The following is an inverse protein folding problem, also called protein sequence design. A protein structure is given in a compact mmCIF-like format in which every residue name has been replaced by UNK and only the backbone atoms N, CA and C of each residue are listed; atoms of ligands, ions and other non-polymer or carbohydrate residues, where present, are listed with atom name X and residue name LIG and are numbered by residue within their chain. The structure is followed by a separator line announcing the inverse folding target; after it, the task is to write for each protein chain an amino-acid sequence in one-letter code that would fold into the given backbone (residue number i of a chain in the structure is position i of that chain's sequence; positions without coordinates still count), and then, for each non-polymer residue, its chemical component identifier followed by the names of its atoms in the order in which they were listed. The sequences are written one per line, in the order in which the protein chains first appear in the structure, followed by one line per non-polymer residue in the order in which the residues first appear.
data_IF_814454566652
#
_entry.id   IF_814454566652
#
_cell.length_a   1.000
_cell.length_b   1.000
_cell.length_c   1.000
_cell.angle_alpha   90.00
_cell.angle_beta   90.00
_cell.angle_gamma   90.00
#
_symmetry.space_group_name_H-M   'P 1'
#
loop_
_entity.id
_entity.type
_entity.pdbx_description
1 polymer ?
#
# COMPACT_ATOMS: atom_id res chain seq x y z
N UNK A 1 11.79 29.15 12.37
CA UNK A 1 11.51 28.16 13.43
C UNK A 1 12.44 27.03 13.59
N UNK A 2 13.65 26.99 14.43
CA UNK A 2 14.41 25.75 14.61
C UNK A 2 13.82 25.09 15.40
N UNK A 3 14.49 23.94 15.38
CA UNK A 3 14.37 22.34 16.59
C UNK A 3 14.57 22.92 17.92
N UNK A 4 13.64 22.36 18.30
CA UNK A 4 14.40 22.80 19.84
C UNK A 4 15.14 21.13 20.61
N UNK A 5 16.25 21.55 20.97
CA UNK A 5 17.46 20.43 21.33
C UNK A 5 16.60 19.77 21.91
N UNK A 6 16.78 18.36 22.26
CA UNK A 6 15.93 17.17 22.93
C UNK A 6 14.27 16.83 22.41
N UNK A 7 13.86 17.35 21.59
CA UNK A 7 12.62 16.64 20.69
C UNK A 7 13.08 15.88 19.41
N UNK A 8 12.61 14.52 19.70
CA UNK A 8 12.63 13.75 18.29
C UNK A 8 11.53 14.19 17.37
N UNK A 9 11.52 14.86 16.51
CA UNK A 9 10.65 14.84 15.57
C UNK A 9 10.69 13.42 14.41
N UNK A 10 9.69 12.50 14.50
CA UNK A 10 9.44 11.30 13.61
C UNK A 10 8.63 12.23 12.26
N UNK A 11 8.71 11.96 11.26
CA UNK A 11 8.20 12.38 10.19
C UNK A 11 7.42 11.10 9.87
N UNK A 12 6.32 10.74 10.34
CA UNK A 12 5.78 9.45 9.83
C UNK A 12 4.93 9.65 8.47
N UNK A 13 5.29 8.99 7.76
CA UNK A 13 4.56 9.50 6.42
C UNK A 13 2.91 8.69 6.59
N UNK A 14 2.50 8.97 6.34
CA UNK A 14 0.63 8.61 6.34
C UNK A 14 0.65 8.51 5.17
N UNK A 15 0.25 7.36 4.74
CA UNK A 15 -0.52 6.73 3.44
C UNK A 15 -1.90 7.24 3.05
N UNK A 16 -1.96 8.02 1.75
CA UNK A 16 -2.93 8.59 0.76
C UNK A 16 -3.80 7.42 0.71
N UNK A 17 -5.51 7.94 0.89
CA UNK A 17 -6.16 6.79 0.53
C UNK A 17 -6.69 7.96 -1.43
N UNK A 18 -6.52 6.59 -2.21
CA UNK A 18 -7.29 6.85 -3.50
C UNK A 18 -8.50 7.41 -3.19
N UNK A 19 -9.33 6.72 -4.86
CA UNK A 19 -10.69 6.88 -4.69
C UNK A 19 -11.50 6.20 -4.31
N UNK A 20 -12.70 6.60 -4.03
CA UNK A 20 -13.95 4.58 -3.72
C UNK A 20 -14.02 3.76 -5.11
N UNK A 21 -13.48 2.80 -4.66
CA UNK A 21 -13.65 1.81 -5.42
C UNK A 21 -15.56 0.90 -5.50
N UNK A 22 -15.87 1.45 -4.04
CA UNK A 22 -17.21 0.96 -3.97
C UNK A 22 -18.64 1.48 -4.42
N UNK A 23 -18.85 1.69 -5.35
CA UNK A 23 -20.90 1.91 -5.54
C UNK A 23 -22.03 1.50 -4.17
N UNK A 24 -22.56 1.95 -4.19
CA UNK A 24 -23.65 2.06 -3.28
C UNK A 24 -23.27 1.23 -2.04
N UNK A 25 -22.15 1.63 -1.14
CA UNK A 25 -21.35 1.06 -0.20
C UNK A 25 -22.32 2.18 0.91
N UNK A 26 -23.25 2.72 0.95
CA UNK A 26 -23.94 3.31 2.03
C UNK A 26 -25.25 2.19 2.03
N UNK A 27 -25.86 1.38 0.76
CA UNK A 27 -26.89 0.96 0.18
C UNK A 27 -28.03 1.04 0.19
N UNK A 28 -28.51 2.58 -0.39
CA UNK A 28 -29.00 3.44 -0.57
C UNK A 28 -30.28 2.99 -1.33
N UNK A 29 -29.66 2.04 -1.95
CA UNK A 29 -30.44 1.12 -3.37
C UNK A 29 -30.20 -0.19 -3.20
N UNK A 30 -31.43 -0.91 -3.13
CA UNK A 30 -30.85 -2.58 -3.87
C UNK A 30 -30.72 -2.77 -5.04
N UNK A 31 -28.91 -1.97 -5.17
CA UNK A 31 -28.61 -2.46 -6.72
C UNK A 31 -27.18 -2.11 -5.95
N UNK A 32 -26.29 -3.01 -7.31
CA UNK A 32 -24.77 -2.52 -7.41
C UNK A 32 -23.89 -4.09 -6.47
N UNK A 33 -25.17 -4.93 -5.90
CA UNK A 33 -24.57 -5.75 -4.99
C UNK A 33 -24.98 -7.14 -5.58
N UNK A 34 -24.20 -8.09 -5.55
CA UNK A 34 -24.91 -9.48 -6.03
C UNK A 34 -24.70 -10.21 -4.59
N UNK A 35 -26.17 -10.54 -4.06
CA UNK A 35 -26.61 -11.07 -2.83
C UNK A 35 -27.15 -12.88 -2.98
N UNK A 36 -26.44 -13.15 -1.90
CA UNK A 36 -26.80 -14.65 -1.51
C UNK A 36 -27.71 -14.83 -0.92
N UNK A 37 -28.26 -16.06 -0.65
CA UNK A 37 -29.76 -16.41 -0.41
C UNK A 37 -29.25 -15.50 1.20
N UNK A 38 -30.56 -15.08 1.83
CA UNK A 38 -31.14 -14.67 3.49
C UNK A 38 -30.40 -13.30 3.22
N UNK A 39 -30.05 -12.44 2.07
CA UNK A 39 -29.26 -11.31 2.52
C UNK A 39 -30.52 -10.29 2.00
N UNK A 40 -30.92 -9.36 2.56
CA UNK A 40 -31.91 -8.25 1.85
C UNK A 40 -30.95 -7.13 1.99
N UNK A 41 -31.28 -6.25 0.94
CA UNK A 41 -31.05 -4.70 1.19
C UNK A 41 -31.71 -3.78 1.48
N UNK A 42 -31.86 -2.82 2.66
CA UNK A 42 -33.39 -2.47 2.78
C UNK A 42 -32.95 -1.42 4.00
N UNK A 43 -33.34 -0.61 4.34
CA UNK A 43 -32.88 0.97 5.19
C UNK A 43 -31.54 1.10 5.43
N UNK A 44 -30.68 1.36 4.36
CA UNK A 44 -29.45 1.54 4.33
C UNK A 44 -28.48 0.72 4.28
N UNK A 45 -28.44 -0.96 4.62
CA UNK A 45 -27.89 -1.76 5.20
C UNK A 45 -28.40 -2.65 4.03
N UNK A 46 -27.36 -3.60 4.02
CA UNK A 46 -27.71 -5.13 3.64
C UNK A 46 -27.73 -5.99 4.95
N UNK A 47 -28.91 -6.84 5.06
CA UNK A 47 -29.20 -7.67 6.21
C UNK A 47 -29.09 -8.80 5.94
N UNK A 48 -28.28 -9.60 6.83
CA UNK A 48 -28.22 -11.03 6.92
C UNK A 48 -29.39 -11.75 7.97
N UNK A 49 -29.65 -12.79 7.93
CA UNK A 49 -30.52 -13.87 8.40
C UNK A 49 -30.21 -15.25 9.28
N UNK A 50 -28.55 -15.32 9.00
CA UNK A 50 -28.14 -16.33 9.28
C UNK A 50 -27.78 -17.57 8.72
N UNK A 51 -28.00 -17.19 7.34
CA UNK A 51 -27.83 -18.54 6.38
C UNK A 51 -26.48 -18.24 6.08
N UNK A 52 -26.03 -20.22 5.70
CA UNK A 52 -24.38 -20.74 5.91
C UNK A 52 -24.33 -19.88 5.02
N UNK A 53 -23.21 -20.25 4.76
CA UNK A 53 -22.27 -19.74 2.90
C UNK A 53 -23.25 -18.40 2.38
N UNK A 54 -23.80 -17.73 3.16
CA UNK A 54 -24.53 -16.64 2.57
C UNK A 54 -23.00 -15.73 2.38
N UNK A 55 -23.35 -14.55 0.55
CA UNK A 55 -22.06 -13.77 0.61
C UNK A 55 -23.13 -12.44 0.18
N UNK A 56 -22.45 -11.53 0.33
CA UNK A 56 -22.83 -10.45 -0.49
C UNK A 56 -21.27 -9.99 -1.00
N UNK A 57 -21.44 -9.73 -2.74
CA UNK A 57 -20.12 -8.84 -2.92
C UNK A 57 -20.27 -7.95 -4.37
N UNK A 58 -19.38 -7.14 -4.71
CA UNK A 58 -19.42 -6.49 -5.91
C UNK A 58 -17.97 -6.48 -6.45
N UNK A 59 -17.84 -6.38 -7.96
CA UNK A 59 -17.05 -6.25 -8.64
C UNK A 59 -16.12 -5.02 -8.74
N UNK A 60 -15.36 -4.82 -8.00
CA UNK A 60 -14.63 -3.44 -7.59
C UNK A 60 -13.65 -3.05 -8.25
N UNK A 61 -13.59 -3.75 -9.60
CA UNK A 61 -12.02 -4.00 -10.76
C UNK A 61 -11.01 -3.74 -9.68
N UNK A 62 -10.40 -3.90 -8.41
CA UNK A 62 -9.83 -4.25 -7.67
C UNK A 62 -8.23 -4.95 -8.14
N UNK A 63 -7.25 -3.97 -8.36
CA UNK A 63 -5.35 -4.92 -8.83
C UNK A 63 -5.07 -5.58 -7.52
N UNK A 64 -4.78 -6.64 -8.39
CA UNK A 64 -3.76 -7.73 -7.76
C UNK A 64 -2.56 -7.04 -7.41
N UNK A 65 -1.98 -7.23 -5.72
CA UNK A 65 -0.62 -6.58 -5.46
C UNK A 65 -1.48 -5.00 -4.61
N UNK A 66 -2.38 -4.47 -4.98
CA UNK A 66 -2.34 -3.21 -4.58
C UNK A 66 -2.88 -3.30 -3.05
N UNK A 67 -2.43 -2.21 -1.55
CA UNK A 67 -3.10 -2.43 -1.17
C UNK A 67 -4.37 -1.02 -0.78
N UNK A 68 -5.18 -1.70 -0.10
CA UNK A 68 -6.61 -0.61 0.13
C UNK A 68 -6.77 -1.12 1.56
N UNK A 69 -7.39 0.25 1.71
CA UNK A 69 -8.53 0.54 3.27
C UNK A 69 -9.83 0.09 2.95
N UNK A 70 -9.97 -0.74 3.85
CA UNK A 70 -11.53 -1.28 3.84
C UNK A 70 -12.27 -0.54 5.15
N UNK A 71 -13.25 -0.10 4.96
CA UNK A 71 -14.00 0.64 6.49
C UNK A 71 -15.67 -0.06 6.15
N UNK A 72 -16.35 -0.23 7.38
CA UNK A 72 -17.44 -1.08 7.27
C UNK A 72 -18.04 -0.28 8.68
N UNK A 73 -19.51 -0.71 8.48
CA UNK A 73 -20.20 -0.79 10.55
C UNK A 73 -20.76 -1.95 10.10
N UNK A 74 -20.55 -2.60 11.29
CA UNK A 74 -21.90 -4.28 11.44
C UNK A 74 -22.94 -3.25 12.32
N UNK A 75 -24.28 -3.51 12.42
CA UNK A 75 -24.97 -3.33 13.40
C UNK A 75 -26.00 -4.16 13.48
N UNK A 76 -26.65 -4.23 14.52
CA UNK A 76 -27.77 -5.56 14.80
C UNK A 76 -27.45 -7.03 15.12
N UNK A 77 -25.71 -7.28 15.25
CA UNK A 77 -25.59 -8.27 15.37
C UNK A 77 -26.11 -9.29 16.34
N UNK A 78 -26.63 -10.40 16.04
CA UNK A 78 -27.04 -11.74 17.01
C UNK A 78 -25.95 -12.73 16.72
N UNK A 79 -25.51 -13.33 16.08
CA UNK A 79 -24.64 -14.36 15.80
C UNK A 79 -23.71 -14.33 14.77
N UNK A 80 -23.11 -15.68 14.53
CA UNK A 80 -22.19 -15.93 13.62
C UNK A 80 -20.91 -15.00 13.39
N UNK A 81 -19.87 -14.87 12.67
CA UNK A 81 -19.19 -14.18 11.92
C UNK A 81 -19.34 -13.75 10.54
N UNK A 82 -18.95 -12.98 10.02
CA UNK A 82 -18.45 -12.52 8.82
C UNK A 82 -17.39 -11.79 8.53
N UNK A 83 -17.00 -12.63 7.04
CA UNK A 83 -15.11 -12.40 7.05
C UNK A 83 -15.48 -11.24 5.87
N UNK A 84 -14.06 -10.13 5.82
CA UNK A 84 -14.42 -9.74 4.66
C UNK A 84 -13.14 -10.44 3.76
N UNK A 85 -12.94 -10.30 2.06
CA UNK A 85 -12.61 -10.09 1.20
C UNK A 85 -12.10 -9.29 0.43
N UNK A 86 -10.98 -8.87 0.23
CA UNK A 86 -10.25 -8.05 -1.09
C UNK A 86 -9.44 -8.24 -1.65
N UNK A 87 -10.48 -9.02 -3.18
CA UNK A 87 -9.87 -9.37 -4.30
C UNK A 87 -9.59 -11.47 -3.99
N UNK A 88 -9.53 -12.08 -4.23
CA UNK A 88 -9.40 -13.59 -4.16
C UNK A 88 -10.21 -14.28 -2.98
N UNK A 89 -10.36 -15.37 -3.07
CA UNK A 89 -10.75 -16.30 -1.60
C UNK A 89 -10.16 -16.13 -0.30
N UNK A 90 -9.32 -15.55 -0.19
CA UNK A 90 -8.78 -15.22 0.99
C UNK A 90 -9.03 -14.36 2.20
N UNK A 91 -9.37 -15.00 3.11
CA UNK A 91 -9.94 -14.09 4.24
C UNK A 91 -8.85 -13.12 5.13
N UNK A 92 -9.48 -12.00 5.03
CA UNK A 92 -8.27 -11.34 5.83
C UNK A 92 -9.15 -9.97 7.35
N UNK A 93 -9.89 -10.86 7.59
CA UNK A 93 -11.00 -10.42 8.54
C UNK A 93 -12.12 -11.01 9.10
N UNK A 94 -12.10 -11.64 10.25
CA UNK A 94 -13.24 -11.98 10.61
C UNK A 94 -14.16 -11.23 11.86
N UNK A 95 -15.28 -10.84 11.78
CA UNK A 95 -16.26 -10.07 12.76
C UNK A 95 -17.52 -10.28 13.47
N UNK A 96 -17.21 -10.50 14.58
CA UNK A 96 -18.69 -11.26 15.29
C UNK A 96 -19.04 -9.91 16.57
N UNK A 97 -19.21 -8.69 16.31
CA UNK A 97 -19.64 -7.76 17.01
C UNK A 97 -20.43 -6.58 16.36
N UNK A 98 -21.29 -5.77 16.98
CA UNK A 98 -21.57 -4.27 16.43
C UNK A 98 -20.36 -3.59 16.72
N UNK A 99 -20.14 -2.58 15.83
CA UNK A 99 -19.09 -1.97 15.48
C UNK A 99 -18.60 -1.31 14.05
N UNK A 100 -17.69 -0.22 14.41
CA UNK A 100 -17.39 0.46 12.92
C UNK A 100 -16.10 -0.69 12.50
N UNK A 101 -15.44 -0.77 11.62
CA UNK A 101 -14.26 -1.44 11.27
C UNK A 101 -13.58 -0.72 10.14
N UNK A 102 -12.18 -0.75 10.34
CA UNK A 102 -11.23 -0.38 9.66
C UNK A 102 -10.31 -1.36 9.42
N UNK A 103 -9.97 -1.77 8.04
CA UNK A 103 -8.48 -2.45 8.02
C UNK A 103 -7.98 -2.34 6.86
N UNK A 104 -6.58 -2.48 6.47
CA UNK A 104 -5.49 -2.27 5.27
C UNK A 104 -5.11 -3.10 5.12
N UNK A 105 -5.57 -3.96 4.07
CA UNK A 105 -5.70 -5.18 3.03
C UNK A 105 -4.78 -5.42 2.13
N UNK A 106 -3.72 -6.17 1.42
CA UNK A 106 -2.97 -6.71 0.09
C UNK A 106 -4.27 -7.42 -0.54
N UNK A 107 -4.14 -6.46 -1.58
CA UNK A 107 -5.25 -7.68 -2.36
C UNK A 107 -4.16 -8.51 -3.47
N UNK A 108 -4.99 -10.27 -3.03
CA UNK A 108 -3.72 -11.55 -3.29
C UNK A 108 -3.89 -11.89 -4.68
N UNK A 109 -5.57 -11.49 -5.21
CA UNK A 109 -6.06 -11.96 -6.19
C UNK A 109 -7.38 -11.70 -6.47
N UNK A 110 -7.46 -11.33 -7.69
CA UNK A 110 -9.44 -11.04 -7.94
C UNK A 110 -9.62 -9.32 -8.17
N UNK A 111 -10.48 -9.16 -8.77
CA UNK A 111 -11.45 -8.21 -8.53
C UNK A 111 -12.69 -7.60 -7.90
N UNK A 112 -12.55 -8.49 -6.80
CA UNK A 112 -14.20 -8.32 -6.48
C UNK A 112 -14.10 -8.44 -4.35
N UNK A 113 -14.39 -7.69 -4.20
CA UNK A 113 -14.94 -7.40 -2.58
C UNK A 113 -16.04 -8.14 -2.22
N UNK A 114 -15.79 -9.29 -1.07
CA UNK A 114 -16.91 -9.84 -0.79
C UNK A 114 -17.01 -9.65 0.87
N UNK A 115 -18.22 -9.45 1.32
CA UNK A 115 -18.56 -9.75 2.90
C UNK A 115 -19.08 -10.93 2.57
N UNK A 116 -18.83 -12.26 3.19
CA UNK A 116 -19.26 -13.84 3.01
C UNK A 116 -19.48 -14.46 4.85
N UNK A 117 -20.31 -14.91 5.21
CA UNK A 117 -20.50 -15.62 6.38
C UNK A 117 -19.26 -16.99 6.30
N UNK A 118 -18.66 -17.08 7.73
CA UNK A 118 -17.83 -17.70 8.10
C UNK A 118 -18.55 -19.11 8.65
N UNK A 119 -18.47 -20.53 7.27
CA UNK A 119 -19.15 -21.88 7.72
C UNK A 119 -17.92 -22.37 8.46
N UNK A 120 -16.93 -22.44 8.80
CA UNK A 120 -16.04 -22.79 9.13
C UNK A 120 -15.59 -23.06 10.97
N UNK A 121 -16.66 -22.54 11.12
CA UNK A 121 -16.78 -22.12 13.05
C UNK A 121 -17.96 -23.28 13.44
N UNK A 122 -18.60 -23.99 12.43
CA UNK A 122 -19.69 -25.11 13.09
C UNK A 122 -21.35 -24.82 12.84
N UNK A 123 -21.40 -23.81 11.90
CA UNK A 123 -22.42 -23.87 11.50
C UNK A 123 -23.44 -22.83 12.03
N UNK A 124 -23.38 -21.60 12.71
CA UNK A 124 -23.96 -20.55 12.63
C UNK A 124 -23.54 -19.03 11.96
N UNK A 125 -24.63 -19.30 10.82
CA UNK A 125 -24.62 -17.73 9.79
C UNK A 125 -24.70 -16.79 10.35
N UNK A 126 -24.09 -15.65 9.82
CA UNK A 126 -23.88 -14.42 10.27
C UNK A 126 -25.68 -13.81 10.64
N UNK A 127 -25.60 -13.28 12.04
CA UNK A 127 -27.12 -12.73 11.79
C UNK A 127 -26.60 -10.96 12.22
N UNK A 128 -27.21 -10.12 11.37
CA UNK A 128 -26.80 -9.08 11.28
C UNK A 128 -26.74 -8.11 10.24
N UNK A 129 -26.39 -7.20 9.97
CA UNK A 129 -26.45 -5.75 9.41
C UNK A 129 -25.48 -5.20 9.34
N UNK A 130 -24.59 -4.67 7.68
CA UNK A 130 -23.54 -4.41 6.98
C UNK A 130 -23.92 -2.94 6.55
N UNK A 131 -23.15 -1.97 6.80
CA UNK A 131 -23.46 -0.68 6.34
C UNK A 131 -22.25 0.32 6.39
N UNK A 132 -22.39 1.04 5.51
CA UNK A 132 -20.82 2.51 5.56
C UNK A 132 -19.51 1.71 4.62
N UNK A 133 -20.29 1.03 4.08
CA UNK A 133 -19.10 0.51 3.35
C UNK A 133 -18.15 1.17 2.20
N UNK A 134 -16.87 1.16 2.59
CA UNK A 134 -15.69 1.96 1.71
C UNK A 134 -14.63 1.11 1.36
N UNK A 135 -13.92 1.18 0.44
CA UNK A 135 -12.60 0.54 -0.25
C UNK A 135 -12.43 1.43 -0.93
N UNK A 136 -10.96 1.96 -0.59
CA UNK A 136 -9.93 2.98 -0.95
C UNK A 136 -8.52 2.13 -1.11
N UNK A 137 -7.73 2.43 -2.67
CA UNK A 137 -6.58 2.38 -2.49
C UNK A 137 -5.55 2.76 -1.52
N UNK A 138 -5.13 2.30 -1.04
CA UNK A 138 -4.09 2.94 -0.18
C UNK A 138 -2.28 2.91 -0.49
N UNK A 139 -2.05 4.14 -1.38
CA UNK A 139 -0.88 4.11 -1.52
C UNK A 139 0.42 4.68 -0.40
N UNK A 140 1.03 3.24 -0.62
CA UNK A 140 2.25 3.88 0.27
C UNK A 140 2.65 5.24 0.67
N UNK A 141 3.14 6.04 1.76
CA UNK A 141 3.41 7.27 1.85
C UNK A 141 4.94 6.84 1.61
N UNK A 142 5.43 7.33 0.07
CA UNK A 142 7.01 7.35 -0.43
C UNK A 142 7.36 8.44 0.19
N UNK A 143 7.92 8.86 0.94
CA UNK A 143 8.71 10.55 0.88
C UNK A 143 9.96 10.49 -0.36
N UNK A 144 8.84 10.90 -1.01
CA UNK A 144 9.75 11.88 -2.27
C UNK A 144 10.35 12.92 -1.70
N UNK A 145 10.89 13.04 -0.84
CA UNK A 145 11.88 14.43 -0.67
C UNK A 145 12.37 15.05 -1.41
N UNK A 146 11.32 15.61 -2.41
CA UNK A 146 12.39 17.26 -3.20
C UNK A 146 13.26 17.86 -2.36
N UNK A 147 14.25 18.23 -2.11
CA UNK A 147 14.96 19.47 -1.42
C UNK A 147 16.02 19.98 -2.53
N UNK A 148 15.50 21.12 -2.81
CA UNK A 148 16.67 22.32 -3.27
C UNK A 148 17.54 22.58 -2.64
N UNK A 149 17.78 22.50 -1.08
CA UNK A 149 18.80 23.23 -0.30
C UNK A 149 19.37 21.66 0.47
N UNK A 150 20.92 21.55 0.55
CA UNK A 150 21.22 20.66 1.77
C UNK A 150 20.47 20.48 2.37
N UNK A 151 20.51 18.75 2.41
CA UNK A 151 20.05 17.88 4.14
C UNK A 151 21.10 18.17 5.27
N UNK A 152 20.80 17.75 6.35
CA UNK A 152 21.31 17.36 7.47
C UNK A 152 20.95 15.94 7.56
N UNK A 153 22.40 15.02 7.90
CA UNK A 153 22.34 13.68 8.27
C UNK A 153 23.00 13.70 9.70
N UNK A 154 22.38 12.77 9.97
CA UNK A 154 23.01 12.40 11.56
C UNK A 154 24.37 11.64 11.24
N UNK A 155 25.35 11.10 11.48
CA UNK A 155 26.51 10.43 11.39
C UNK A 155 26.47 9.32 12.52
N UNK A 156 27.49 8.61 12.15
CA UNK A 156 27.95 7.29 12.97
C UNK A 156 28.26 7.59 14.25
N UNK A 157 28.54 9.08 14.86
CA UNK A 157 28.96 9.85 16.04
C UNK A 157 28.06 10.22 16.96
N UNK A 158 26.46 10.45 15.84
CA UNK A 158 25.42 11.28 17.03
C UNK A 158 25.94 12.58 15.78
N UNK A 159 26.55 13.00 15.57
CA UNK A 159 26.73 14.83 14.80
C UNK A 159 25.95 14.75 13.42
N UNK A 160 25.60 16.02 13.79
CA UNK A 160 24.21 16.39 12.83
C UNK A 160 25.48 17.28 11.58
N UNK A 161 25.82 16.20 10.23
CA UNK A 161 26.27 16.68 9.00
C UNK A 161 25.74 17.57 8.13
N UNK A 162 26.07 17.97 7.09
CA UNK A 162 25.53 18.83 5.84
C UNK A 162 25.16 17.33 4.61
N UNK A 163 24.33 16.98 4.60
CA UNK A 163 24.12 16.16 3.78
C UNK A 163 24.92 16.90 2.32
N UNK A 164 26.17 16.21 1.32
CA UNK A 164 26.66 17.01 0.22
C UNK A 164 25.73 16.50 -0.54
N UNK A 165 25.08 17.31 -1.29
CA UNK A 165 24.36 16.99 -2.63
C UNK A 165 25.63 16.94 -3.50
N UNK A 166 25.61 15.27 -3.52
CA UNK A 166 26.55 15.21 -4.80
C UNK A 166 25.89 15.48 -6.06
N UNK A 167 26.16 16.71 -6.99
CA UNK A 167 25.66 16.71 -8.22
C UNK A 167 25.67 15.63 -9.01
N UNK A 168 24.78 15.77 -10.15
CA UNK A 168 25.26 14.45 -11.35
C UNK A 168 26.76 14.21 -11.55
N UNK A 169 27.25 13.45 -12.03
CA UNK A 169 28.29 13.05 -12.33
C UNK A 169 29.07 13.75 -13.15
N UNK A 170 30.01 14.89 -13.22
CA UNK A 170 30.49 15.94 -14.26
C UNK A 170 31.28 15.30 -14.56
N UNK A 171 32.51 13.99 -14.55
CA UNK A 171 33.32 13.41 -14.90
C UNK A 171 32.86 12.31 -16.34
N UNK A 172 32.93 12.65 -17.65
CA UNK A 172 32.33 11.87 -18.72
C UNK A 172 33.39 10.82 -18.58
N UNK A 173 32.80 9.56 -18.62
CA UNK A 173 33.38 8.25 -18.88
C UNK A 173 34.20 8.10 -17.72
N UNK A 174 33.41 8.01 -16.34
CA UNK A 174 34.99 7.91 -15.14
C UNK A 174 35.15 6.63 -15.34
N UNK A 175 33.92 5.46 -15.25
CA UNK A 175 34.21 4.19 -15.43
C UNK A 175 35.21 3.85 -16.40
N UNK A 176 35.68 4.61 -17.70
CA UNK A 176 36.29 4.02 -18.53
C UNK A 176 35.65 3.02 -19.55
N UNK A 177 34.52 3.19 -19.48
CA UNK A 177 33.80 2.16 -20.43
C UNK A 177 33.98 2.54 -21.60
N UNK A 178 34.04 3.12 -22.11
CA UNK A 178 33.86 3.89 -23.50
C UNK A 178 35.24 4.27 -24.11
N UNK A 179 36.73 3.29 -23.58
CA UNK A 179 38.07 3.23 -23.79
C UNK A 179 38.52 5.43 -23.01
N UNK A 180 39.14 5.78 -23.96
CA UNK A 180 39.34 7.27 -23.54
C UNK A 180 38.94 8.46 -24.06
N UNK A 181 37.47 8.28 -24.39
CA UNK A 181 36.45 8.98 -24.54
C UNK A 181 36.18 9.96 -23.65
N UNK A 182 36.36 11.15 -23.60
CA UNK A 182 36.25 11.89 -22.64
C UNK A 182 37.48 12.45 -21.99
N UNK A 183 38.72 12.12 -22.20
CA UNK A 183 40.16 12.05 -21.67
C UNK A 183 40.71 12.20 -22.54
N UNK A 184 41.76 13.78 -22.53
CA UNK A 184 42.81 13.59 -22.92
C UNK A 184 44.39 13.07 -22.17
N UNK A 185 44.91 11.96 -23.41
CA UNK A 185 45.82 11.35 -22.68
C UNK A 185 47.19 12.26 -23.27
N UNK A 186 48.19 12.68 -22.47
CA UNK A 186 48.85 13.89 -22.69
C UNK A 186 50.71 12.93 -22.50
N UNK A 187 50.56 11.57 -21.94
CA UNK A 187 51.70 11.27 -22.06
C UNK A 187 51.65 9.71 -21.91
N UNK A 188 52.32 9.05 -23.04
CA UNK A 188 52.32 7.69 -23.72
C UNK A 188 53.72 7.33 -23.77
N UNK A 189 54.38 7.67 -22.65
CA UNK A 189 55.84 6.68 -22.64
C UNK A 189 55.37 5.45 -21.95
N UNK A 190 56.44 4.35 -21.96
CA UNK A 190 55.99 2.80 -21.58
C UNK A 190 55.80 3.00 -20.25
N UNK A 191 55.90 3.45 -19.53
CA UNK A 191 56.02 3.42 -18.00
C UNK A 191 54.53 4.46 -17.27
N UNK A 192 53.95 4.76 -17.58
CA UNK A 192 52.92 5.80 -17.50
C UNK A 192 51.84 5.34 -18.32
N UNK A 193 50.76 4.38 -18.31
CA UNK A 193 50.32 4.23 -18.70
C UNK A 193 48.70 4.06 -18.70
N UNK A 194 47.57 4.23 -19.19
CA UNK A 194 45.94 3.56 -19.17
C UNK A 194 45.79 2.79 -19.72
N UNK A 195 45.44 1.42 -18.81
CA UNK A 195 45.16 0.02 -19.79
C UNK A 195 43.08 0.20 -19.75
N UNK A 196 42.84 0.74 -20.68
CA UNK A 196 41.39 0.33 -21.49
C UNK A 196 41.32 -1.25 -21.90
N UNK A 197 41.41 -1.70 -20.90
CA UNK A 197 40.71 -3.70 -21.00
C UNK A 197 39.51 -4.20 -21.20
N UNK A 198 37.93 -3.16 -20.84
CA UNK A 198 36.94 -3.13 -21.66
C UNK A 198 36.47 -3.99 -19.74
N UNK A 199 37.22 -3.83 -19.14
CA UNK A 199 36.81 -4.09 -17.68
C UNK A 199 37.12 -3.90 -16.31
N UNK A 200 38.33 -3.37 -16.57
CA UNK A 200 38.98 -2.40 -15.48
C UNK A 200 39.75 -0.97 -16.16
N UNK A 201 40.20 -0.38 -15.56
CA UNK A 201 41.18 0.77 -15.78
C UNK A 201 41.89 0.72 -14.75
N UNK A 202 42.75 1.07 -14.93
CA UNK A 202 44.04 0.84 -14.10
C UNK A 202 45.13 1.75 -14.22
N UNK A 203 45.65 2.65 -13.40
CA UNK A 203 46.59 3.67 -13.47
C UNK A 203 48.02 2.34 -13.02
N UNK A 204 49.06 2.71 -13.66
CA UNK A 204 50.17 2.50 -13.45
C UNK A 204 51.59 3.69 -13.40
#
# INVERSE_FOLDING_TARGET
NGYKAGELYAVVPVPTEGTEEVTNGDFATDSDWNKGTGITISGGSANFTGNINANINQNAGLVTGTRYRATFTISNYVSGDIDINVGGNTRQGSFAANGDYTIDVTNVGGATLFFQEDSSGGGVGFTGSISNVSLKELTSADMDVTRTTAATRVDENGLVNYAEVIGGEEVTNSDFSGGSTGWTVTDSDADNYVVFDGSTARLK
#
